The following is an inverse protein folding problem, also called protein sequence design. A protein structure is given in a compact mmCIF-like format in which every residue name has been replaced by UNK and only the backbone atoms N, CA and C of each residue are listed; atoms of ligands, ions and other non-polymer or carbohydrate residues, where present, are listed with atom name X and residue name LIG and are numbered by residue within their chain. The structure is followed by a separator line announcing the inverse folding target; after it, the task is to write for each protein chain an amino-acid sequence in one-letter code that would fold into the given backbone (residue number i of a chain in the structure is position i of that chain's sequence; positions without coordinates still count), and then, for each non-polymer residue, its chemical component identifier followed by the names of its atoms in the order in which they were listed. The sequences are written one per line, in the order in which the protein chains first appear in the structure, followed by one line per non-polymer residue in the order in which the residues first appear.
data_IF_448576525728
#
_entry.id   IF_448576525728
#
_cell.length_a   1.000
_cell.length_b   1.000
_cell.length_c   1.000
_cell.angle_alpha   90.00
_cell.angle_beta   90.00
_cell.angle_gamma   90.00
#
_symmetry.space_group_name_H-M   'P 1'
#
loop_
_entity.id
_entity.type
_entity.pdbx_description
1 polymer ?
#
# COMPACT_ATOMS: atom_id res chain seq x y z
N UNK A 1 7.80 25.22 11.76
CA UNK A 1 6.38 25.46 12.50
C UNK A 1 6.32 23.43 12.77
N UNK A 2 6.30 23.07 13.87
CA UNK A 2 6.40 21.88 14.16
C UNK A 2 5.12 21.33 14.59
N UNK A 3 4.85 20.15 14.28
CA UNK A 3 2.95 19.35 14.38
C UNK A 3 3.10 19.01 15.94
N UNK A 4 2.67 19.41 16.47
CA UNK A 4 2.10 19.01 17.92
C UNK A 4 1.77 17.54 18.19
N UNK A 5 2.29 16.83 19.11
CA UNK A 5 2.40 15.37 19.06
C UNK A 5 0.97 14.74 18.88
N UNK A 6 -0.39 15.50 19.25
CA UNK A 6 -1.32 15.35 19.94
C UNK A 6 -2.22 14.99 18.58
N UNK A 7 -1.82 15.29 17.39
CA UNK A 7 -2.40 15.15 15.95
C UNK A 7 -2.18 13.96 15.21
N UNK A 8 -0.93 13.27 15.79
CA UNK A 8 -0.86 12.27 15.11
C UNK A 8 -1.39 11.37 16.01
N UNK A 9 -1.91 11.27 17.22
CA UNK A 9 -2.84 10.08 17.85
C UNK A 9 -4.33 10.09 17.44
N UNK A 10 -4.79 10.88 16.61
CA UNK A 10 -6.61 11.02 15.93
C UNK A 10 -7.24 9.37 14.80
N UNK A 11 -5.76 9.28 14.31
CA UNK A 11 -6.22 8.45 13.46
C UNK A 11 -5.22 7.01 13.34
N UNK A 12 -5.84 6.27 13.93
CA UNK A 12 -4.71 5.16 15.03
C UNK A 12 -5.12 4.06 13.27
N UNK A 13 -3.73 3.46 12.15
CA UNK A 13 -4.16 2.65 11.83
C UNK A 13 -5.14 1.42 12.12
N UNK A 14 -5.55 1.04 11.37
CA UNK A 14 -6.10 -0.40 11.29
C UNK A 14 -5.77 -1.02 11.62
N UNK A 15 -5.09 -2.34 13.05
CA UNK A 15 -4.17 -3.08 13.11
C UNK A 15 -3.84 -4.39 12.25
N UNK A 16 -4.95 -4.35 11.31
CA UNK A 16 -5.10 -5.62 10.18
C UNK A 16 -5.00 -4.73 9.39
N UNK A 17 -4.62 -3.88 8.80
CA UNK A 17 -4.36 -3.27 7.80
C UNK A 17 -3.12 -2.33 7.55
N UNK A 18 -2.36 -2.82 6.74
CA UNK A 18 -0.77 -2.24 6.40
C UNK A 18 -1.28 -0.79 6.03
N UNK A 19 0.20 0.28 6.64
CA UNK A 19 -0.30 1.83 6.37
C UNK A 19 0.09 2.21 5.14
N UNK A 20 0.83 1.17 4.31
CA UNK A 20 0.87 1.16 2.64
C UNK A 20 0.86 0.01 2.06
N UNK A 21 -0.01 0.34 0.62
CA UNK A 21 -0.78 -0.21 -0.21
C UNK A 21 -0.01 -1.62 -0.62
N UNK A 22 -0.70 -2.49 -0.23
CA UNK A 22 0.26 -3.84 -0.59
C UNK A 22 0.07 -4.65 -1.89
N UNK A 23 -1.06 -4.20 -2.52
CA UNK A 23 -1.44 -4.38 -4.00
C UNK A 23 -1.35 -3.45 -4.70
N UNK A 24 -1.44 -3.00 -6.19
CA UNK A 24 -1.16 -2.20 -7.10
C UNK A 24 -2.40 -1.96 -7.94
N UNK A 25 -2.39 -0.98 -8.41
CA UNK A 25 -3.88 -0.72 -9.77
C UNK A 25 -3.25 -1.61 -10.53
N UNK A 26 -4.41 -2.54 -11.08
CA UNK A 26 -4.01 -3.30 -12.02
C UNK A 26 -3.20 -4.92 -12.13
N UNK A 27 -3.05 -5.03 -10.76
CA UNK A 27 -2.53 -6.19 -10.49
C UNK A 27 -3.82 -7.28 -10.04
N UNK A 28 -3.73 -8.51 -10.42
CA UNK A 28 -4.27 -9.79 -10.17
C UNK A 28 -4.51 -10.22 -8.96
N UNK A 29 -5.36 -10.24 -8.45
CA UNK A 29 -5.62 -11.17 -6.80
C UNK A 29 -7.00 -12.24 -7.09
N UNK A 30 -6.44 -13.17 -6.15
CA UNK A 30 -7.15 -13.99 -5.59
C UNK A 30 -7.96 -13.39 -4.34
N UNK A 31 -9.06 -13.81 -4.42
CA UNK A 31 -10.10 -13.92 -3.58
C UNK A 31 -9.90 -15.31 -1.95
N UNK A 32 -9.38 -14.97 -1.17
CA UNK A 32 -9.23 -16.31 -0.40
C UNK A 32 -10.48 -16.78 0.29
N UNK A 33 -11.83 -16.12 0.91
CA UNK A 33 -12.70 -15.89 0.83
C UNK A 33 -13.78 -15.27 0.54
N UNK A 34 -15.28 -16.25 0.59
CA UNK A 34 -16.31 -15.54 -0.45
C UNK A 34 -16.83 -14.16 0.37
N UNK A 35 -17.20 -13.47 -0.80
CA UNK A 35 -17.99 -12.14 -0.53
C UNK A 35 -19.24 -12.54 -0.32
N UNK A 36 -20.14 -12.27 0.84
CA UNK A 36 -21.71 -12.07 1.43
C UNK A 36 -21.92 -10.71 0.90
N UNK A 37 -23.15 -10.84 0.98
CA UNK A 37 -23.79 -9.24 0.26
C UNK A 37 -24.42 -9.16 2.01
N UNK A 38 -23.86 -7.96 2.30
CA UNK A 38 -24.73 -7.42 3.92
C UNK A 38 -25.80 -6.46 3.92
N UNK A 39 -26.01 -6.28 2.23
CA UNK A 39 -27.16 -5.49 2.57
C UNK A 39 -27.05 -4.68 1.77
N UNK A 40 -25.66 -4.32 1.45
CA UNK A 40 -24.92 -3.49 0.21
C UNK A 40 -25.72 -3.58 -1.18
N UNK A 41 -25.73 -4.67 -1.53
CA UNK A 41 -26.43 -4.90 -3.04
C UNK A 41 -27.77 -5.03 -2.95
N UNK A 42 -28.26 -4.34 -3.52
CA UNK A 42 -29.77 -4.01 -3.89
C UNK A 42 -30.39 -5.38 -4.56
N UNK A 43 -29.68 -5.44 -5.88
CA UNK A 43 -30.21 -6.94 -6.90
C UNK A 43 -30.00 -8.52 -6.08
N UNK A 44 -29.50 -8.54 -4.69
CA UNK A 44 -29.17 -9.71 -3.98
C UNK A 44 -29.46 -9.91 -3.15
N UNK A 45 -29.87 -11.35 -2.65
CA UNK A 45 -30.91 -11.43 -0.91
C UNK A 45 -29.29 -10.96 0.02
N UNK A 46 -29.99 -10.73 1.12
CA UNK A 46 -28.80 -10.83 2.01
C UNK A 46 -28.20 -12.06 2.82
N UNK A 47 -27.33 -12.38 2.93
CA UNK A 47 -26.01 -13.27 2.97
C UNK A 47 -25.88 -14.08 1.48
N UNK A 48 -26.42 -13.56 0.78
CA UNK A 48 -25.89 -14.59 -0.48
C UNK A 48 -24.89 -14.36 -1.21
N UNK A 49 -24.02 -15.37 -2.03
CA UNK A 49 -22.71 -15.01 -1.93
C UNK A 49 -22.66 -14.52 -3.47
N UNK A 50 -22.06 -13.50 -3.17
CA UNK A 50 -21.97 -12.81 -4.32
C UNK A 50 -20.31 -12.92 -5.44
N UNK A 51 -19.55 -13.20 -4.88
CA UNK A 51 -18.44 -13.58 -5.19
C UNK A 51 -18.07 -14.97 -4.37
N UNK A 52 -17.53 -16.00 -5.05
CA UNK A 52 -16.52 -17.30 -4.31
C UNK A 52 -15.47 -16.95 -4.13
N UNK A 53 -15.07 -17.98 -3.22
CA UNK A 53 -13.42 -18.29 -2.56
C UNK A 53 -13.22 -18.73 -4.07
N UNK A 54 -12.15 -18.50 -4.02
CA UNK A 54 -10.87 -18.66 -5.45
C UNK A 54 -11.23 -18.04 -6.33
N UNK A 55 -12.42 -16.76 -6.72
CA UNK A 55 -12.66 -16.04 -7.54
C UNK A 55 -10.83 -15.01 -7.75
N UNK A 56 -10.74 -15.02 -9.20
CA UNK A 56 -9.62 -14.05 -9.56
C UNK A 56 -10.58 -12.37 -10.55
N UNK A 57 -9.56 -11.60 -10.14
CA UNK A 57 -9.78 -10.17 -10.30
C UNK A 57 -9.04 -9.36 -10.21
N UNK A 58 -8.97 -8.02 -10.67
CA UNK A 58 -7.90 -7.15 -10.83
C UNK A 58 -7.88 -5.95 -9.93
N UNK A 59 -7.06 -5.39 -9.24
CA UNK A 59 -7.08 -3.99 -8.21
C UNK A 59 -7.60 -2.73 -9.61
N UNK A 60 -8.24 -2.57 -9.20
CA UNK A 60 -9.17 -1.32 -10.24
C UNK A 60 -8.63 0.04 -9.64
N UNK A 61 -9.06 0.26 -7.99
CA UNK A 61 -8.99 1.23 -7.32
C UNK A 61 -8.67 1.00 -5.77
N UNK A 62 -7.40 1.85 -5.05
CA UNK A 62 -7.42 2.14 -4.03
C UNK A 62 -7.71 2.86 -2.96
N UNK A 63 -8.70 2.99 -2.18
CA UNK A 63 -9.05 3.79 -0.98
C UNK A 63 -8.86 3.76 -0.02
N UNK A 64 -9.71 4.49 0.99
CA UNK A 64 -9.45 4.66 2.33
C UNK A 64 -10.39 4.63 3.20
N UNK A 65 -11.27 3.63 3.62
CA UNK A 65 -12.43 3.81 4.78
C UNK A 65 -12.38 4.32 5.97
N UNK A 66 -12.95 5.74 6.56
CA UNK A 66 -12.79 6.53 7.89
C UNK A 66 -11.50 6.32 7.99
N UNK A 67 -10.72 6.45 6.97
CA UNK A 67 -9.27 6.65 6.85
C UNK A 67 -8.38 5.96 7.56
N UNK A 68 -8.90 4.87 8.05
CA UNK A 68 -8.17 3.72 8.79
C UNK A 68 -8.42 2.72 8.61
N UNK A 69 -8.80 2.15 7.43
CA UNK A 69 -9.19 0.91 6.64
C UNK A 69 -8.54 0.62 5.25
N UNK A 70 -8.00 0.68 5.00
CA UNK A 70 -7.47 0.23 3.07
C UNK A 70 -8.60 -0.49 2.81
N UNK A 71 -9.04 -0.31 1.39
CA UNK A 71 -9.91 -1.31 0.55
C UNK A 71 -9.41 -1.04 -0.64
N UNK A 72 -9.39 -1.87 -1.21
CA UNK A 72 -9.18 -2.40 -2.65
C UNK A 72 -10.19 -2.26 -3.33
N UNK A 73 -10.39 -1.87 -4.61
CA UNK A 73 -11.81 -2.18 -5.30
C UNK A 73 -11.40 -3.01 -6.54
N UNK A 74 -11.61 -4.41 -6.51
CA UNK A 74 -11.47 -4.99 -7.45
C UNK A 74 -12.65 -5.57 -8.23
N UNK A 75 -12.30 -5.52 -9.67
CA UNK A 75 -12.93 -5.70 -10.83
C UNK A 75 -13.09 -7.60 -10.64
N UNK A 76 -13.98 -8.00 -10.91
CA UNK A 76 -14.30 -9.34 -11.11
C UNK A 76 -14.66 -9.60 -12.46
N UNK A 77 -13.73 -10.04 -13.27
CA UNK A 77 -14.03 -10.13 -14.66
C UNK A 77 -15.55 -10.90 -15.30
N UNK A 78 -15.55 -12.41 -14.31
CA UNK A 78 -16.30 -13.36 -14.81
C UNK A 78 -17.60 -13.02 -14.05
N UNK A 79 -17.47 -12.83 -13.24
CA UNK A 79 -18.70 -11.63 -12.56
C UNK A 79 -19.53 -10.83 -12.78
N UNK A 80 -18.77 -9.59 -13.31
CA UNK A 80 -19.09 -8.38 -14.35
C UNK A 80 -19.51 -6.99 -12.87
N UNK A 81 -19.13 -7.82 -11.91
CA UNK A 81 -19.24 -6.90 -10.87
C UNK A 81 -17.70 -6.36 -10.14
N UNK A 82 -17.80 -4.92 -9.50
CA UNK A 82 -16.86 -4.52 -8.69
C UNK A 82 -17.04 -4.29 -6.80
N UNK A 83 -15.94 -5.15 -6.04
CA UNK A 83 -16.47 -5.10 -4.82
C UNK A 83 -15.02 -4.60 -3.88
N UNK A 84 -15.31 -3.87 -3.13
CA UNK A 84 -14.33 -3.17 -1.88
C UNK A 84 -13.85 -4.81 -1.00
N UNK A 85 -13.02 -4.69 -1.04
CA UNK A 85 -12.24 -6.19 -0.27
C UNK A 85 -10.75 -5.48 0.86
N UNK A 86 -10.47 -5.75 1.67
CA UNK A 86 -9.25 -5.69 2.51
C UNK A 86 -8.06 -6.53 2.05
N UNK A 87 -7.11 -6.02 2.53
CA UNK A 87 -5.44 -6.79 2.26
C UNK A 87 -5.59 -8.40 2.91
N UNK A 88 -6.27 -8.56 3.87
CA UNK A 88 -6.24 -10.12 4.40
C UNK A 88 -7.22 -11.11 3.84
N UNK A 89 -8.15 -10.23 2.96
CA UNK A 89 -9.05 -11.38 1.75
C UNK A 89 -8.56 -11.27 0.81
N UNK A 90 -7.52 -10.78 0.43
CA UNK A 90 -7.08 -11.10 -1.13
C UNK A 90 -5.37 -11.90 -1.21
N UNK A 91 -5.05 -12.41 -2.04
CA UNK A 91 -3.72 -12.99 -2.62
C UNK A 91 -3.42 -12.49 -3.42
N UNK A 92 -2.26 -12.34 -3.85
CA UNK A 92 -1.52 -12.12 -5.24
C UNK A 92 -1.38 -12.91 -6.12
N UNK A 93 -1.78 -13.02 -7.90
CA UNK A 93 -1.69 -13.86 -8.62
C UNK A 93 -1.07 -13.48 -10.19
N UNK A 94 0.16 -14.20 -9.70
CA UNK A 94 0.59 -13.75 -11.16
C UNK A 94 2.13 -12.78 -10.91
N UNK A 95 3.00 -13.05 -11.49
CA UNK A 95 3.97 -12.07 -11.86
C UNK A 95 3.69 -10.23 -11.52
N UNK A 96 4.34 -9.50 -10.94
CA UNK A 96 4.64 -8.49 -10.58
C UNK A 96 4.85 -8.18 -12.51
N UNK A 97 4.57 -7.66 -13.13
CA UNK A 97 4.67 -7.22 -14.48
C UNK A 97 4.69 -5.71 -14.59
N UNK A 98 4.06 -5.06 -13.51
CA UNK A 98 4.26 -3.29 -13.51
C UNK A 98 6.38 -2.99 -12.77
N UNK A 99 6.41 -1.97 -13.40
CA UNK A 99 7.18 -1.42 -12.85
C UNK A 99 7.30 -0.70 -11.10
N UNK A 100 7.73 -0.80 -10.30
CA UNK A 100 7.56 -0.24 -9.11
C UNK A 100 8.29 0.72 -9.12
N UNK A 101 7.87 1.87 -9.54
CA UNK A 101 8.32 3.80 -9.30
C UNK A 101 8.37 4.25 -7.94
N UNK A 102 7.59 3.43 -7.13
CA UNK A 102 8.42 3.86 -5.83
C UNK A 102 9.07 3.27 -5.26
N UNK A 103 9.60 1.84 -5.37
CA UNK A 103 10.93 1.08 -5.05
C UNK A 103 11.79 1.49 -5.51
N UNK A 104 11.91 2.21 -6.85
CA UNK A 104 13.15 2.62 -7.48
C UNK A 104 13.72 4.13 -6.89
N UNK A 105 12.49 4.70 -7.05
CA UNK A 105 12.64 6.03 -6.39
C UNK A 105 13.22 5.90 -5.02
N UNK A 106 12.85 5.25 -4.36
CA UNK A 106 13.38 4.86 -2.78
C UNK A 106 14.41 4.80 -2.85
N UNK A 107 14.98 3.94 -3.72
CA UNK A 107 16.76 3.02 -3.91
C UNK A 107 17.13 4.29 -4.45
N UNK A 108 16.86 5.32 -5.12
CA UNK A 108 17.85 6.60 -5.95
C UNK A 108 17.66 7.28 -4.53
N UNK A 109 16.95 7.19 -3.78
CA UNK A 109 17.15 8.75 -2.91
C UNK A 109 18.10 7.98 -1.47
N UNK A 110 17.73 6.70 -1.20
CA UNK A 110 18.58 6.18 -0.42
C UNK A 110 20.30 6.09 -0.85
N UNK A 111 20.15 5.87 -2.01
CA UNK A 111 21.89 6.13 -2.53
C UNK A 111 22.63 7.42 -2.69
N UNK A 112 21.78 8.58 -2.94
CA UNK A 112 21.77 9.77 -2.92
C UNK A 112 22.33 10.67 -1.26
N UNK A 113 21.33 10.21 -0.66
CA UNK A 113 21.69 10.97 0.65
C UNK A 113 23.00 10.15 1.20
N UNK A 114 23.15 8.65 0.98
CA UNK A 114 24.28 8.18 1.14
C UNK A 114 25.40 8.85 1.10
N UNK A 115 25.57 9.09 -0.92
CA UNK A 115 26.53 9.72 -1.54
C UNK A 115 26.49 11.23 -0.99
N UNK A 116 25.48 12.08 -0.71
CA UNK A 116 26.07 13.10 -0.13
C UNK A 116 26.24 13.12 1.57
N UNK A 117 25.96 12.02 2.14
CA UNK A 117 26.30 11.94 3.63
C UNK A 117 28.07 11.84 3.75
N UNK A 118 27.95 10.73 2.68
CA UNK A 118 29.77 10.33 2.64
C UNK A 118 30.77 11.35 2.08
N UNK A 119 30.13 12.39 0.91
CA UNK A 119 30.79 13.58 0.56
C UNK A 119 31.00 14.35 1.75
N UNK A 120 29.42 14.76 2.41
CA UNK A 120 30.03 15.28 3.86
C UNK A 120 30.98 15.33 4.93
N UNK A 121 30.83 14.16 5.29
CA UNK A 121 31.55 13.37 5.95
C UNK A 121 33.25 13.48 5.83
N UNK A 122 33.64 13.48 4.46
CA UNK A 122 34.66 13.64 3.81
C UNK A 122 34.89 15.07 3.58
N UNK A 123 34.58 15.79 3.29
CA UNK A 123 35.20 16.89 4.01
C UNK A 123 35.17 17.75 5.17
N UNK A 124 34.33 17.40 5.79
CA UNK A 124 34.36 17.38 7.18
C UNK A 124 35.47 17.04 8.30
N UNK A 125 35.89 15.50 7.77
CA UNK A 125 37.66 15.00 7.81
C UNK A 125 38.32 15.74 7.20
N UNK A 126 38.51 16.09 6.18
CA UNK A 126 39.66 17.14 5.24
C UNK A 126 39.29 18.81 5.81
N UNK A 127 38.63 19.41 6.49
CA UNK A 127 38.17 20.27 7.78
C UNK A 127 38.67 20.09 8.67
N UNK A 128 38.99 18.74 9.51
CA UNK A 128 39.42 18.84 10.61
C UNK A 128 40.83 18.43 10.53
N UNK A 129 41.51 18.05 9.58
CA UNK A 129 42.99 17.90 9.85
C UNK A 129 43.61 19.09 9.13
N UNK A 130 42.65 19.59 8.38
CA UNK A 130 43.57 21.71 7.90
C UNK A 130 43.26 22.27 9.53
N UNK A 131 42.89 21.63 10.83
CA UNK A 131 42.66 22.48 11.74
C UNK A 131 43.79 22.12 12.64
N UNK A 132 43.65 20.90 13.01
CA UNK A 132 45.25 20.28 13.43
C UNK A 132 46.46 20.48 13.30
N UNK A 133 46.41 20.71 12.18
CA UNK A 133 48.06 21.19 11.08
C UNK A 133 48.67 22.79 11.82
N UNK A 134 48.10 23.64 12.54
CA UNK A 134 48.73 24.98 12.82
C UNK A 134 48.60 24.66 14.59
#
# INVERSE_FOLDING_TARGET
MELTHAQASQISASTKDEILPVFRIGQRVRMTKPIRNDGSNPFNDPNEILVPAGAEGYVKHIGDWLQVIRIYEVHFIEEGDTYGCREAELEAIGDVDGYDEVEEELRWIREHRAERAAKKAALEAAAQSQKEGV
#
